data_IF_287013937476
#
_entry.id   IF_287013937476
#
_cell.length_a   1.000
_cell.length_b   1.000
_cell.length_c   1.000
_cell.angle_alpha   90.00
_cell.angle_beta   90.00
_cell.angle_gamma   90.00
#
_symmetry.space_group_name_H-M   'P 1'
#
loop_
_entity.id
_entity.type
_entity.pdbx_description
1 polymer ?
#
# COMPACT_ATOMS: atom_id res chain seq x y z
N UNK A 1 -37.77 8.18 -12.13
CA UNK A 1 -39.16 8.62 -11.30
C UNK A 1 -38.91 10.20 -10.88
N UNK A 2 -40.10 10.68 -10.84
CA UNK A 2 -39.97 12.18 -9.88
C UNK A 2 -40.88 12.62 -8.93
N UNK A 3 -40.38 12.40 -7.94
CA UNK A 3 -41.47 12.83 -6.27
C UNK A 3 -40.96 13.88 -5.61
N UNK A 4 -41.74 14.56 -5.05
CA UNK A 4 -41.66 15.61 -3.89
C UNK A 4 -41.47 15.53 -2.92
N UNK A 5 -40.30 16.39 -2.20
CA UNK A 5 -39.39 16.31 -0.61
C UNK A 5 -40.80 15.35 0.26
N UNK A 6 -42.14 15.65 0.21
CA UNK A 6 -42.66 15.64 0.96
C UNK A 6 -43.73 14.15 1.46
N UNK A 7 -43.67 13.37 -0.13
CA UNK A 7 -44.04 11.80 -0.57
C UNK A 7 -42.60 10.98 -0.12
N UNK A 8 -41.12 11.60 -0.27
CA UNK A 8 -40.22 11.53 -0.34
C UNK A 8 -40.00 10.62 1.06
N UNK A 9 -40.45 11.66 2.08
CA UNK A 9 -39.53 11.62 3.25
C UNK A 9 -41.26 10.44 4.13
N UNK A 10 -42.43 10.27 3.48
CA UNK A 10 -43.18 9.39 4.08
C UNK A 10 -43.24 8.63 4.00
N UNK A 11 -42.68 7.95 2.36
CA UNK A 11 -42.21 6.59 1.80
C UNK A 11 -41.18 6.50 1.79
N UNK A 12 -40.22 7.09 2.22
CA UNK A 12 -38.38 6.27 1.74
C UNK A 12 -38.20 5.50 1.78
N UNK A 13 -38.88 4.43 2.18
CA UNK A 13 -38.64 2.62 2.16
C UNK A 13 -39.29 2.53 0.96
N UNK A 14 -40.20 2.54 0.52
CA UNK A 14 -40.37 2.27 -0.66
C UNK A 14 -39.75 2.82 -2.13
N UNK A 15 -39.17 4.03 -1.56
CA UNK A 15 -38.58 4.24 -2.89
C UNK A 15 -37.30 4.06 -2.99
N UNK A 16 -36.52 3.59 -1.48
CA UNK A 16 -35.53 2.75 -1.76
C UNK A 16 -35.72 1.37 -2.58
N UNK A 17 -36.82 0.66 -1.99
CA UNK A 17 -37.18 -0.52 -2.59
C UNK A 17 -37.10 0.13 -4.62
N UNK A 18 -37.56 1.34 -4.50
CA UNK A 18 -38.15 1.13 -6.54
C UNK A 18 -36.70 1.65 -6.86
N UNK A 19 -35.52 2.05 -6.32
CA UNK A 19 -34.11 2.46 -6.75
C UNK A 19 -33.33 1.63 -7.44
N UNK A 20 -33.44 0.35 -6.61
CA UNK A 20 -32.91 -0.84 -7.44
C UNK A 20 -33.33 -1.06 -9.05
N UNK A 21 -34.36 -0.13 -9.78
CA UNK A 21 -35.29 -0.08 -10.64
C UNK A 21 -35.13 1.10 -11.61
N UNK A 22 -34.99 2.02 -11.05
CA UNK A 22 -34.86 3.34 -12.21
C UNK A 22 -33.89 4.41 -10.80
N UNK A 23 -33.58 5.41 -10.92
CA UNK A 23 -33.54 6.91 -10.70
C UNK A 23 -34.19 7.36 -10.02
N UNK A 24 -34.21 8.15 -8.84
CA UNK A 24 -35.62 8.61 -8.38
C UNK A 24 -35.10 10.18 -8.10
N UNK A 25 -35.78 11.03 -9.11
CA UNK A 25 -35.31 13.14 -8.44
C UNK A 25 -36.26 13.22 -7.64
N UNK A 26 -35.40 13.87 -6.94
CA UNK A 26 -36.20 14.36 -6.10
C UNK A 26 -36.46 15.74 -5.90
N UNK A 27 -37.98 16.45 -5.75
CA UNK A 27 -38.46 18.21 -6.36
C UNK A 27 -38.71 18.63 -5.13
N UNK A 28 -38.51 19.65 -5.23
CA UNK A 28 -38.93 20.82 -4.10
C UNK A 28 -39.95 21.67 -4.78
N UNK A 29 -40.95 22.26 -4.68
CA UNK A 29 -41.43 23.11 -5.47
C UNK A 29 -41.31 23.98 -6.66
N UNK A 30 -41.46 22.46 -7.36
CA UNK A 30 -41.12 22.07 -8.75
C UNK A 30 -40.02 21.84 -9.49
N UNK A 31 -39.00 22.36 -8.63
CA UNK A 31 -37.55 22.17 -9.48
C UNK A 31 -36.77 20.62 -8.36
N UNK A 32 -35.78 19.92 -9.45
CA UNK A 32 -34.96 19.22 -8.60
C UNK A 32 -34.21 19.76 -8.12
N UNK A 33 -34.17 18.82 -6.66
CA UNK A 33 -32.89 19.65 -6.30
C UNK A 33 -31.49 17.99 -5.24
N UNK A 34 -32.63 16.84 -5.21
CA UNK A 34 -31.78 15.59 -5.25
C UNK A 34 -31.80 14.62 -6.08
N UNK A 35 -31.19 13.48 -6.59
CA UNK A 35 -30.82 12.39 -7.23
C UNK A 35 -30.98 11.37 -6.13
N UNK A 36 -31.60 10.17 -6.35
CA UNK A 36 -31.66 9.02 -4.82
C UNK A 36 -31.56 7.95 -6.41
N UNK A 37 -30.14 7.23 -6.08
CA UNK A 37 -29.62 6.42 -7.36
C UNK A 37 -29.55 5.05 -6.55
N UNK A 38 -29.36 3.72 -6.81
CA UNK A 38 -29.09 2.43 -6.59
C UNK A 38 -27.60 2.40 -6.19
N UNK A 39 -27.34 2.77 -5.16
CA UNK A 39 -25.64 2.49 -4.58
C UNK A 39 -25.62 1.21 -4.66
N UNK A 40 -24.61 0.75 -5.81
CA UNK A 40 -24.02 -1.19 -6.13
C UNK A 40 -22.74 -0.96 -5.48
N UNK A 41 -22.65 -1.56 -4.14
CA UNK A 41 -21.34 -1.68 -3.76
C UNK A 41 -20.78 -1.98 -5.14
N UNK A 42 -19.41 -1.13 -5.55
CA UNK A 42 -18.80 -1.35 -6.05
C UNK A 42 -17.84 -2.90 -6.00
N UNK A 43 -18.19 -3.90 -7.00
CA UNK A 43 -17.47 -5.36 -6.65
C UNK A 43 -15.94 -4.98 -7.21
N UNK A 44 -15.37 -4.79 -5.87
CA UNK A 44 -13.84 -4.52 -5.79
C UNK A 44 -13.34 -5.78 -5.48
N UNK A 45 -12.02 -6.52 -5.83
CA UNK A 45 -12.23 -7.73 -5.15
C UNK A 45 -11.61 -7.24 -4.40
N UNK A 46 -11.65 -7.39 -3.21
CA UNK A 46 -10.58 -6.87 -1.78
C UNK A 46 -9.94 -8.33 -1.44
N UNK A 47 -8.67 -8.49 -1.83
CA UNK A 47 -8.17 -9.70 -0.97
C UNK A 47 -8.01 -8.77 0.50
N UNK A 48 -8.51 -9.23 1.19
CA UNK A 48 -7.82 -9.53 2.65
C UNK A 48 -6.77 -10.62 2.94
N UNK A 49 -5.56 -10.18 3.43
CA UNK A 49 -4.37 -10.46 3.76
C UNK A 49 -5.09 -11.94 4.37
N UNK A 50 -6.13 -12.08 4.71
CA UNK A 50 -6.96 -13.49 5.27
C UNK A 50 -7.97 -14.88 4.23
N UNK A 51 -8.23 -14.02 3.21
CA UNK A 51 -9.44 -15.01 2.08
C UNK A 51 -8.68 -15.70 0.91
N UNK A 52 -9.54 -16.68 0.52
CA UNK A 52 -8.54 -18.19 -0.20
C UNK A 52 -9.23 -17.55 -1.88
N UNK A 53 -8.26 -18.46 -2.84
CA UNK A 53 -8.15 -18.72 -4.31
C UNK A 53 -9.17 -18.31 -5.05
N UNK A 54 -8.69 -18.27 -6.35
CA UNK A 54 -8.74 -18.11 -7.92
C UNK A 54 -9.92 -18.36 -8.20
N UNK A 55 -10.77 -17.44 -8.48
CA UNK A 55 -11.93 -16.87 -10.27
C UNK A 55 -11.37 -16.35 -11.18
N UNK A 56 -11.30 -15.84 -12.22
CA UNK A 56 -11.04 -14.87 -12.92
C UNK A 56 -11.46 -13.72 -12.92
N UNK A 57 -10.46 -13.22 -12.37
CA UNK A 57 -10.65 -11.78 -11.89
C UNK A 57 -10.72 -10.20 -13.08
N UNK A 58 -11.26 -9.46 -12.91
CA UNK A 58 -11.59 -8.18 -12.98
C UNK A 58 -10.39 -7.08 -12.60
N UNK A 59 -9.77 -7.05 -13.43
CA UNK A 59 -8.51 -6.05 -12.76
C UNK A 59 -9.61 -4.54 -12.47
N UNK A 60 -8.88 -4.06 -11.58
CA UNK A 60 -8.99 -2.79 -11.26
C UNK A 60 -8.21 -1.71 -11.79
N UNK A 61 -8.93 -0.22 -12.01
CA UNK A 61 -8.45 0.25 -12.65
C UNK A 61 -7.81 1.97 -11.54
N UNK A 62 -6.64 2.72 -11.58
CA UNK A 62 -6.20 3.10 -11.05
C UNK A 62 -7.58 4.24 -10.30
N UNK A 63 -8.34 4.74 -11.44
CA UNK A 63 -9.30 5.76 -11.25
C UNK A 63 -10.28 4.89 -10.02
N UNK A 64 -11.25 3.96 -10.24
CA UNK A 64 -11.46 3.12 -9.69
C UNK A 64 -10.86 2.68 -8.02
N UNK A 65 -10.02 2.76 -8.16
CA UNK A 65 -9.07 2.78 -6.97
C UNK A 65 -8.87 3.89 -5.59
N UNK A 66 -9.01 4.82 -7.11
CA UNK A 66 -8.35 6.84 -6.27
C UNK A 66 -10.82 6.54 -5.56
N UNK A 67 -11.43 6.20 -6.17
CA UNK A 67 -12.63 6.51 -5.89
C UNK A 67 -13.21 5.43 -4.71
N UNK A 68 -12.67 4.33 -4.44
CA UNK A 68 -12.73 3.55 -3.91
C UNK A 68 -11.93 4.28 -2.28
N UNK A 69 -10.47 4.61 -2.16
CA UNK A 69 -9.57 5.35 -1.41
C UNK A 69 -10.47 6.57 -0.80
N UNK A 70 -11.06 7.37 -1.56
CA UNK A 70 -11.80 8.76 -1.47
C UNK A 70 -13.13 8.58 -0.45
N UNK A 71 -13.59 7.21 -0.76
CA UNK A 71 -15.05 6.85 -0.28
C UNK A 71 -14.68 6.21 1.52
N UNK A 72 -13.72 5.99 1.77
CA UNK A 72 -13.65 4.74 2.76
C UNK A 72 -12.12 5.49 3.73
N UNK A 73 -12.54 5.39 5.10
CA UNK A 73 -11.49 5.12 5.88
C UNK A 73 -9.92 4.56 6.47
N UNK A 74 -10.53 3.37 5.36
CA UNK A 74 -10.06 1.97 5.45
C UNK A 74 -8.70 2.09 4.54
N UNK A 75 -7.20 1.74 4.54
CA UNK A 75 -6.31 1.41 3.93
C UNK A 75 -6.34 0.14 2.69
N UNK A 76 -5.81 0.72 1.60
CA UNK A 76 -5.65 0.25 0.32
C UNK A 76 -4.54 0.43 -0.31
N UNK A 77 -3.71 -1.36 -0.55
CA UNK A 77 -2.54 -0.94 -2.07
C UNK A 77 -3.65 -1.82 -3.06
N UNK A 78 -2.89 -1.33 -4.37
CA UNK A 78 -3.22 -1.51 -5.21
C UNK A 78 -2.04 -2.14 -5.92
N UNK A 79 -2.05 -3.70 -6.38
CA UNK A 79 -1.02 -4.06 -7.04
C UNK A 79 -1.05 -5.31 -8.32
N UNK A 80 -1.18 -4.55 -8.89
CA UNK A 80 -0.87 -5.72 -10.45
C UNK A 80 -2.47 -5.48 -10.84
N UNK A 81 -3.79 -4.26 -10.51
CA UNK A 81 -5.16 -4.32 -10.57
C UNK A 81 -5.67 -5.59 -9.38
N UNK A 82 -5.20 -6.04 -8.44
CA UNK A 82 -5.85 -6.30 -7.24
C UNK A 82 -5.58 -5.26 -5.80
N UNK A 83 -6.90 -5.03 -5.23
CA UNK A 83 -6.51 -4.21 -3.79
C UNK A 83 -6.86 -5.69 -2.89
N UNK A 84 -5.87 -4.52 -1.89
CA UNK A 84 -5.13 -5.34 -0.53
C UNK A 84 -6.13 -4.36 0.37
N UNK A 85 -6.86 -5.57 1.18
CA UNK A 85 -7.33 -3.90 2.48
C UNK A 85 -5.75 -4.70 3.53
N UNK A 86 -5.30 -3.16 3.85
CA UNK A 86 -4.22 -3.50 4.95
C UNK A 86 -5.13 -3.20 6.64
N UNK A 87 -4.89 -4.89 6.96
CA UNK A 87 -5.33 -4.76 8.64
C UNK A 87 -4.36 -3.62 9.24
N UNK A 88 -5.16 -3.34 10.57
CA UNK A 88 -4.08 -2.64 12.22
C UNK A 88 -2.71 -3.63 12.28
N UNK A 89 -1.42 -2.79 12.34
CA UNK A 89 -0.52 -3.78 12.57
C UNK A 89 -0.43 -4.16 13.70
N UNK A 90 0.17 -5.36 14.28
CA UNK A 90 0.30 -5.94 15.83
C UNK A 90 1.54 -4.65 16.31
N UNK A 91 1.35 -4.88 17.73
CA UNK A 91 2.31 -4.60 18.46
C UNK A 91 4.11 -5.28 18.04
N UNK A 92 4.08 -6.33 17.78
CA UNK A 92 5.50 -6.82 17.38
C UNK A 92 5.71 -6.02 16.09
N UNK A 93 4.71 -6.11 15.30
CA UNK A 93 5.23 -5.46 13.99
C UNK A 93 5.76 -3.94 14.53
N UNK A 94 5.04 -3.30 14.92
CA UNK A 94 5.13 -1.91 15.20
C UNK A 94 6.75 -1.45 16.28
N UNK A 95 7.31 -2.53 17.22
CA UNK A 95 8.19 -2.57 18.04
C UNK A 95 9.33 -2.77 16.70
N UNK A 96 9.21 -3.62 15.63
CA UNK A 96 10.67 -4.24 14.57
C UNK A 96 10.19 -2.50 13.87
N UNK A 97 9.58 -2.07 13.36
CA UNK A 97 9.17 -1.12 12.21
C UNK A 97 10.09 -0.15 12.89
N UNK A 98 9.58 0.40 14.57
CA UNK A 98 10.55 0.80 15.22
C UNK A 98 11.78 1.03 15.28
N UNK A 99 12.39 0.30 15.79
CA UNK A 99 14.02 -0.03 15.49
C UNK A 99 15.05 -0.16 14.37
N UNK A 100 13.87 -0.08 13.11
CA UNK A 100 14.35 -0.22 12.03
C UNK A 100 14.87 1.36 11.71
N UNK A 101 13.69 2.16 11.60
CA UNK A 101 13.14 3.29 11.75
C UNK A 101 14.14 4.56 12.67
N UNK A 102 14.59 3.77 13.67
CA UNK A 102 15.69 4.48 14.36
C UNK A 102 17.08 4.50 13.94
N UNK A 103 17.39 3.35 13.59
CA UNK A 103 18.88 3.40 12.87
C UNK A 103 18.68 4.05 11.79
N UNK A 104 17.96 3.57 11.30
CA UNK A 104 17.57 4.43 9.71
C UNK A 104 18.21 6.44 10.09
N UNK A 105 16.80 6.70 11.23
CA UNK A 105 17.12 8.32 11.19
C UNK A 105 18.23 8.64 11.75
N UNK A 106 18.86 7.95 12.69
CA UNK A 106 20.62 8.18 12.76
C UNK A 106 21.41 8.47 11.94
N UNK A 107 21.50 7.45 10.69
CA UNK A 107 22.55 7.41 10.03
C UNK A 107 22.00 8.92 8.91
N UNK A 108 20.78 8.82 8.61
CA UNK A 108 20.52 9.57 7.58
C UNK A 108 19.90 11.35 7.77
N UNK A 109 20.63 11.36 9.63
CA UNK A 109 20.70 12.85 10.18
C UNK A 109 21.47 13.76 9.63
N UNK A 110 21.35 14.88 8.89
CA UNK A 110 21.85 15.49 8.04
C UNK A 110 22.28 15.14 6.59
N UNK A 111 22.13 14.17 6.27
CA UNK A 111 22.26 14.01 4.42
C UNK A 111 20.77 14.19 3.91
N UNK A 112 21.43 14.08 2.60
CA UNK A 112 20.37 14.56 1.56
C UNK A 112 18.50 13.15 1.10
N UNK A 113 19.37 12.27 2.21
CA UNK A 113 17.88 10.95 1.96
C UNK A 113 17.48 11.27 3.05
N UNK A 114 15.81 10.61 3.29
CA UNK A 114 15.76 10.77 4.91
C UNK A 114 15.39 9.06 4.59
N UNK A 115 14.74 8.26 5.94
CA UNK A 115 13.32 7.44 5.89
C UNK A 115 12.54 8.24 6.75
N UNK A 116 11.27 7.38 6.35
CA UNK A 116 10.07 7.47 6.51
C UNK A 116 9.14 5.91 6.36
N UNK A 117 8.30 6.00 7.48
CA UNK A 117 7.34 5.08 7.83
C UNK A 117 5.86 4.86 7.28
N UNK A 118 5.44 3.83 7.26
CA UNK A 118 3.78 4.11 6.65
C UNK A 118 3.14 4.86 8.02
N UNK A 119 1.56 5.50 7.72
CA UNK A 119 1.13 5.11 6.50
C UNK A 119 1.42 6.44 5.45
N UNK A 120 2.09 5.74 4.15
CA UNK A 120 2.68 6.83 3.11
C UNK A 120 2.52 5.94 1.81
N UNK A 121 1.42 6.89 1.15
CA UNK A 121 1.66 6.14 -0.30
C UNK A 121 1.95 6.58 -1.23
N UNK A 122 2.87 5.53 -2.09
CA UNK A 122 3.78 5.24 -3.16
C UNK A 122 3.28 4.69 -3.88
N UNK A 123 3.35 5.71 -5.40
CA UNK A 123 2.72 5.42 -6.27
C UNK A 123 4.28 5.01 -7.34
N UNK A 124 3.54 3.45 -7.83
CA UNK A 124 5.18 3.19 -8.50
C UNK A 124 4.20 2.57 -9.88
N UNK A 125 4.89 2.26 -10.81
CA UNK A 125 4.89 2.13 -12.16
C UNK A 125 6.22 0.56 -12.54
N UNK A 126 5.17 -0.53 -13.21
CA UNK A 126 5.78 -1.84 -13.16
C UNK A 126 7.23 -1.80 -14.48
N UNK A 127 7.18 -1.11 -15.62
CA UNK A 127 8.05 -0.67 -16.41
C UNK A 127 8.22 0.47 -16.73
N UNK A 128 9.18 1.00 -15.74
CA UNK A 128 9.86 2.60 -16.12
C UNK A 128 9.48 3.18 -17.48
N UNK A 129 9.54 1.98 -18.46
CA UNK A 129 9.84 2.50 -19.54
C UNK A 129 8.27 2.25 -20.15
N UNK A 130 7.22 1.96 -20.74
CA UNK A 130 6.19 1.82 -20.88
C UNK A 130 5.36 2.71 -20.41
N UNK A 131 4.99 4.06 -21.00
CA UNK A 131 3.65 4.52 -20.69
C UNK A 131 2.17 4.56 -20.40
N UNK A 132 2.12 3.14 -20.81
CA UNK A 132 0.38 2.44 -20.79
C UNK A 132 0.71 1.61 -19.84
N UNK A 133 1.07 1.78 -18.88
CA UNK A 133 0.73 0.72 -17.52
C UNK A 133 0.32 1.42 -16.33
N UNK A 134 -1.42 0.96 -15.93
CA UNK A 134 -1.82 1.25 -15.09
C UNK A 134 -0.58 1.40 -13.52
N UNK A 135 -0.78 2.49 -12.99
CA UNK A 135 0.25 2.41 -11.73
C UNK A 135 -0.47 1.42 -10.74
N UNK A 136 0.50 1.05 -9.86
CA UNK A 136 0.42 0.34 -8.42
C UNK A 136 0.34 1.40 -7.78
N UNK A 137 -0.06 1.17 -6.24
CA UNK A 137 -0.20 1.97 -5.11
C UNK A 137 0.20 1.53 -3.65
N UNK A 138 1.35 1.38 -3.29
CA UNK A 138 1.61 0.83 -2.21
C UNK A 138 2.08 1.04 -0.92
N UNK A 139 2.12 0.43 0.02
CA UNK A 139 2.21 1.31 1.81
C UNK A 139 3.52 0.80 2.36
N UNK A 140 4.60 0.61 2.17
CA UNK A 140 5.38 -0.23 2.66
C UNK A 140 6.07 0.65 4.50
N UNK A 141 6.35 -0.53 5.04
CA UNK A 141 6.56 -0.09 6.45
C UNK A 141 7.64 0.77 6.39
N UNK A 142 8.41 0.75 5.76
CA UNK A 142 10.03 2.01 5.89
C UNK A 142 9.85 2.28 4.73
N UNK A 143 10.37 3.28 4.33
CA UNK A 143 11.26 4.32 3.13
C UNK A 143 11.74 4.37 2.98
N UNK A 144 12.98 4.60 2.11
CA UNK A 144 14.12 5.92 1.97
C UNK A 144 13.96 6.27 1.16
N UNK A 145 13.69 7.93 0.75
CA UNK A 145 13.96 8.61 -0.34
C UNK A 145 14.84 9.31 -0.01
N UNK A 146 15.57 9.73 -1.81
CA UNK A 146 16.80 10.66 -1.90
C UNK A 146 16.38 11.81 -2.69
N UNK A 147 14.95 11.89 -3.03
CA UNK A 147 14.44 13.03 -4.37
C UNK A 147 13.46 13.71 -3.78
N UNK A 148 13.76 14.31 -2.65
CA UNK A 148 12.49 15.37 -1.72
C UNK A 148 11.72 15.86 -2.92
N UNK A 149 12.45 16.66 -3.58
CA UNK A 149 11.84 17.83 -4.95
C UNK A 149 10.75 17.17 -5.55
N UNK A 150 10.61 15.98 -5.43
CA UNK A 150 9.68 14.99 -5.97
C UNK A 150 8.43 14.96 -5.11
N UNK A 151 8.27 14.99 -4.31
CA UNK A 151 7.22 15.23 -3.22
C UNK A 151 6.48 16.43 -3.87
N UNK A 152 4.96 16.34 -4.19
CA UNK A 152 4.30 17.53 -5.19
C UNK A 152 3.82 18.49 -4.08
N UNK A 153 3.10 19.72 -4.73
CA UNK A 153 2.30 20.61 -4.42
C UNK A 153 0.96 20.18 -3.03
N UNK A 154 0.02 18.89 -3.26
CA UNK A 154 -0.18 17.83 -2.43
C UNK A 154 0.38 17.68 -1.36
N UNK A 155 1.76 17.65 -1.39
CA UNK A 155 2.41 17.01 -0.49
C UNK A 155 2.36 15.43 -0.24
N UNK A 156 2.55 15.14 -1.55
CA UNK A 156 2.04 13.43 -1.89
C UNK A 156 3.86 12.92 -2.59
N UNK A 157 4.12 12.34 -2.22
CA UNK A 157 5.55 11.86 -3.10
C UNK A 157 5.38 10.93 -4.46
N UNK A 158 5.67 11.45 -5.57
CA UNK A 158 5.93 10.85 -7.02
C UNK A 158 7.12 10.43 -7.44
N UNK A 159 8.02 9.77 -6.56
CA UNK A 159 9.13 9.38 -6.54
C UNK A 159 9.53 7.57 -6.27
N UNK A 160 10.44 7.34 -6.61
CA UNK A 160 10.91 5.69 -6.68
C UNK A 160 12.02 5.78 -5.50
N UNK A 161 11.18 5.13 -3.93
CA UNK A 161 12.25 5.00 -3.39
C UNK A 161 13.66 3.68 -3.30
N UNK A 162 14.32 4.77 -2.14
CA UNK A 162 15.99 3.70 -2.99
C UNK A 162 16.16 2.69 -2.27
N UNK A 163 15.44 2.78 -1.12
CA UNK A 163 15.35 1.51 -0.10
C UNK A 163 14.00 1.49 0.34
N UNK A 164 13.38 0.22 0.36
CA UNK A 164 12.22 -0.51 0.97
C UNK A 164 12.50 -1.28 2.08
N UNK A 165 11.58 -1.50 3.13
CA UNK A 165 11.25 -2.33 4.15
C UNK A 165 9.91 -2.77 4.46
N UNK A 166 9.67 -4.07 4.03
CA UNK A 166 8.76 -4.69 4.94
C UNK A 166 8.14 -5.67 5.56
N UNK A 167 7.74 -5.63 6.96
CA UNK A 167 7.79 -6.14 7.96
C UNK A 167 6.89 -7.27 8.01
N UNK A 168 6.80 -8.53 7.76
CA UNK A 168 5.62 -9.53 7.93
C UNK A 168 5.60 -9.03 9.18
N UNK A 169 3.96 -9.52 8.88
CA UNK A 169 2.96 -10.25 9.55
C UNK A 169 2.21 -11.35 9.59
N UNK A 170 1.76 -11.96 10.52
CA UNK A 170 1.09 -13.36 10.59
C UNK A 170 0.36 -13.57 9.31
N UNK A 171 -0.69 -12.18 9.11
CA UNK A 171 -1.54 -11.80 7.93
C UNK A 171 -0.36 -11.67 6.02
N UNK A 172 0.24 -11.49 5.91
CA UNK A 172 1.31 -11.70 5.26
C UNK A 172 1.69 -12.61 3.97
N UNK A 173 0.91 -13.35 3.00
CA UNK A 173 0.88 -13.90 2.11
C UNK A 173 2.32 -14.21 1.16
N UNK A 174 2.61 -15.14 0.77
CA UNK A 174 3.93 -15.47 -0.11
C UNK A 174 3.48 -14.80 -1.57
N UNK A 175 1.90 -14.81 -1.66
CA UNK A 175 1.82 -14.76 -2.79
C UNK A 175 1.95 -12.93 -3.39
N UNK A 176 1.86 -12.12 -1.88
CA UNK A 176 1.98 -10.90 -1.60
C UNK A 176 3.58 -10.09 -1.94
N UNK A 177 4.54 -11.00 -0.86
CA UNK A 177 5.51 -10.85 -0.96
C UNK A 177 6.75 -11.00 -2.78
N UNK A 178 6.04 -11.76 -3.31
CA UNK A 178 6.03 -11.94 -4.55
C UNK A 178 5.88 -10.78 -5.80
N UNK A 179 4.58 -10.77 -5.81
CA UNK A 179 3.77 -9.92 -6.55
C UNK A 179 4.56 -8.02 -5.83
N UNK A 180 4.94 -7.76 -4.61
CA UNK A 180 5.80 -6.97 -4.19
C UNK A 180 7.24 -6.70 -4.58
N UNK A 181 7.69 -7.96 -4.30
CA UNK A 181 9.10 -7.83 -4.87
C UNK A 181 9.50 -7.84 -6.17
N UNK A 182 8.65 -8.32 -7.15
CA UNK A 182 8.47 -8.55 -8.30
C UNK A 182 8.36 -6.48 -8.72
N UNK A 183 7.20 -6.06 -8.41
CA UNK A 183 6.82 -4.82 -8.43
C UNK A 183 8.24 -3.63 -8.48
N UNK A 184 8.72 -3.66 -6.66
CA UNK A 184 9.72 -3.00 -6.35
C UNK A 184 11.10 -3.46 -7.19
N UNK A 185 11.42 -4.26 -7.75
CA UNK A 185 11.99 -4.89 -8.66
C UNK A 185 12.12 -3.96 -9.72
N UNK A 186 11.07 -4.12 -10.92
CA UNK A 186 10.59 -3.98 -12.17
C UNK A 186 10.31 -2.17 -12.12
N UNK A 187 9.87 -1.27 -10.61
CA UNK A 187 10.04 -0.36 -10.40
C UNK A 187 10.95 1.05 -10.62
N UNK A 188 12.07 0.00 -9.72
CA UNK A 188 13.62 1.07 -9.61
C UNK A 188 13.95 1.18 -8.79
N UNK A 189 13.36 0.38 -7.63
CA UNK A 189 13.92 0.41 -5.83
C UNK A 189 15.03 0.14 -6.11
N UNK A 190 16.67 0.61 -5.13
CA UNK A 190 17.58 0.14 -5.79
C UNK A 190 18.17 -1.51 -4.39
N UNK A 191 17.05 -1.32 -3.29
CA UNK A 191 17.58 -2.10 -2.46
C UNK A 191 16.32 -2.37 -1.68
N UNK A 192 15.68 -4.11 -1.15
CA UNK A 192 14.26 -4.29 -0.80
C UNK A 192 14.92 -5.27 0.63
N UNK A 193 13.72 -5.02 1.52
CA UNK A 193 14.13 -5.64 2.73
C UNK A 193 13.17 -6.61 3.57
N UNK A 194 13.14 -7.76 3.84
CA UNK A 194 12.18 -8.46 4.47
C UNK A 194 12.36 -9.07 5.69
N UNK A 195 11.17 -8.42 6.62
CA UNK A 195 12.06 -8.77 7.89
C UNK A 195 10.64 -9.32 8.41
N UNK A 196 11.11 -11.09 8.99
CA UNK A 196 10.23 -11.85 9.80
C UNK A 196 10.37 -11.83 11.02
N UNK A 197 9.88 -11.28 11.68
CA UNK A 197 9.80 -11.26 13.59
C UNK A 197 9.33 -12.61 13.87
N UNK A 198 8.94 -13.26 13.30
CA UNK A 198 8.47 -15.24 13.97
C UNK A 198 10.30 -15.76 13.71
N UNK A 199 10.57 -15.24 12.81
CA UNK A 199 11.99 -16.06 12.24
C UNK A 199 13.63 -15.58 12.41
N UNK A 200 13.18 -14.00 13.24
CA UNK A 200 14.16 -13.18 13.54
C UNK A 200 14.99 -13.23 12.35
N UNK A 201 14.79 -13.29 11.25
CA UNK A 201 15.19 -12.58 10.10
C UNK A 201 15.40 -11.71 9.29
N UNK A 202 16.31 -11.63 7.79
CA UNK A 202 16.07 -10.04 7.17
C UNK A 202 16.71 -11.33 6.03
N UNK A 203 15.49 -10.78 4.94
CA UNK A 203 15.75 -11.33 3.29
C UNK A 203 16.61 -9.76 2.93
N UNK A 204 17.74 -9.82 2.39
CA UNK A 204 17.79 -8.74 1.41
C UNK A 204 18.14 -8.71 0.25
N UNK A 205 17.48 -8.00 -0.55
CA UNK A 205 17.24 -8.20 -2.28
C UNK A 205 18.00 -6.67 -1.93
N UNK A 206 19.16 -7.00 -3.48
CA UNK A 206 19.84 -5.75 -3.87
C UNK A 206 19.32 -5.91 -5.74
N UNK A 207 19.28 -4.74 -6.33
CA UNK A 207 18.84 -5.26 -7.54
C UNK A 207 19.79 -4.14 -8.85
N UNK A 208 20.51 -5.07 -9.63
CA UNK A 208 21.10 -4.49 -10.33
C UNK A 208 20.74 -3.48 -11.20
N UNK A 209 21.38 -3.05 -12.16
CA UNK A 209 20.79 -1.84 -13.55
C UNK A 209 20.25 -2.68 -14.59
N UNK A 210 20.59 -4.05 -14.40
CA UNK A 210 20.24 -4.59 -15.26
C UNK A 210 18.29 -5.33 -15.04
N UNK A 211 17.99 -5.10 -13.76
CA UNK A 211 17.14 -5.83 -13.04
C UNK A 211 16.64 -7.38 -12.99
N UNK A 212 18.24 -7.82 -12.81
CA UNK A 212 18.06 -9.60 -12.87
C UNK A 212 18.05 -9.47 -10.82
N UNK A 213 17.11 -10.99 -10.78
CA UNK A 213 17.03 -11.12 -9.18
C UNK A 213 18.48 -11.83 -9.15
N UNK A 214 19.22 -11.24 -8.28
CA UNK A 214 19.83 -11.92 -7.35
C UNK A 214 19.66 -12.89 -6.12
N UNK A 215 20.01 -14.02 -5.95
CA UNK A 215 19.66 -14.76 -5.01
C UNK A 215 19.87 -13.72 -3.19
N UNK A 216 18.57 -13.41 -2.69
CA UNK A 216 18.89 -12.53 -1.50
C UNK A 216 19.87 -12.98 -0.46
N UNK A 217 20.08 -12.23 0.06
CA UNK A 217 20.99 -12.13 0.85
C UNK A 217 20.12 -12.40 2.29
N UNK A 218 20.27 -13.71 2.85
CA UNK A 218 20.04 -14.18 4.34
C UNK A 218 20.86 -13.78 5.62
N UNK A 219 20.11 -13.33 6.60
CA UNK A 219 21.04 -12.23 7.64
C UNK A 219 20.01 -13.06 9.30
N UNK A 220 20.52 -13.59 10.13
CA UNK A 220 19.97 -13.75 11.00
C UNK A 220 20.70 -13.20 12.23
N UNK A 221 20.47 -13.47 13.73
CA UNK A 221 20.58 -12.62 14.70
C UNK A 221 21.89 -12.33 14.71
N UNK A 222 22.97 -13.36 14.94
CA UNK A 222 24.15 -12.73 15.05
C UNK A 222 25.10 -11.95 13.69
N UNK A 223 24.31 -11.50 12.35
CA UNK A 223 24.61 -11.11 12.06
C UNK A 223 24.51 -9.94 11.62
N UNK A 224 25.38 -8.96 10.78
CA UNK A 224 25.25 -7.32 10.71
C UNK A 224 24.65 -7.14 9.28
N UNK A 225 23.45 -6.96 9.11
CA UNK A 225 22.91 -5.98 7.49
C UNK A 225 23.43 -5.24 7.43
N UNK A 226 24.44 -4.98 6.31
CA UNK A 226 25.06 -4.01 5.42
C UNK A 226 23.98 -3.37 4.42
N UNK A 227 23.85 -2.21 4.01
CA UNK A 227 23.19 -1.59 2.78
C UNK A 227 23.71 -1.99 1.82
N UNK A 228 23.24 -2.40 0.74
CA UNK A 228 24.38 -2.43 -0.39
C UNK A 228 24.60 -0.95 -1.52
N UNK A 229 23.32 -0.04 -1.00
CA UNK A 229 23.25 1.19 -1.72
C UNK A 229 23.75 2.59 -0.89
N UNK A 230 23.40 2.19 0.61
CA UNK A 230 23.81 3.42 1.61
C UNK A 230 25.11 2.52 2.56
N UNK A 231 26.51 2.85 1.64
CA UNK A 231 27.83 2.76 2.68
C UNK A 231 27.77 3.18 4.06
N UNK A 232 28.20 2.29 4.83
CA UNK A 232 27.79 2.56 6.24
C UNK A 232 26.55 2.73 6.93
N UNK A 233 25.38 2.71 6.61
CA UNK A 233 24.17 1.85 6.82
C UNK A 233 24.18 0.66 7.20
N UNK A 234 24.30 0.32 9.04
CA UNK A 234 24.86 -1.13 8.98
C UNK A 234 24.07 -1.26 10.65
N UNK A 235 23.01 -2.69 10.47
CA UNK A 235 22.37 -2.95 11.86
C UNK A 235 22.79 -4.02 12.34
N UNK A 236 22.85 -4.43 13.43
CA UNK A 236 23.37 -5.60 14.08
C UNK A 236 21.89 -6.49 14.07
N UNK A 237 21.49 -7.21 13.10
CA UNK A 237 20.10 -8.28 13.49
C UNK A 237 19.49 -7.91 14.69
N UNK A 238 20.61 -8.82 15.56
CA UNK A 238 19.93 -8.61 17.08
C UNK A 238 18.94 -7.12 17.61
N UNK A 239 19.63 -6.36 17.28
CA UNK A 239 19.14 -4.81 17.40
C UNK A 239 17.49 -4.95 17.20
N UNK A 240 17.44 -4.93 15.49
CA UNK A 240 16.06 -5.28 15.12
C UNK A 240 15.18 -5.97 16.07
N UNK A 241 15.14 -6.48 16.69
CA UNK A 241 14.76 -7.85 17.48
C UNK A 241 14.52 -8.14 18.88
N UNK A 242 15.50 -7.05 19.48
CA UNK A 242 15.92 -6.94 20.81
C UNK A 242 14.53 -6.65 21.94
N UNK A 243 13.81 -5.63 21.28
CA UNK A 243 12.45 -5.19 21.96
C UNK A 243 11.58 -6.34 21.87
N UNK A 244 11.38 -7.51 21.59
CA UNK A 244 10.17 -8.42 21.09
C UNK A 244 10.62 -9.66 21.65
N UNK A 245 9.46 -9.96 22.77
CA UNK A 245 10.19 -10.84 23.67
C UNK A 245 9.27 -12.86 22.76
N UNK A 246 9.81 -13.06 23.11
CA UNK A 246 9.60 -14.53 22.83
C UNK A 246 8.15 -15.45 23.37
#
# INVERSE_FOLDING_TARGET
MRVNTTDMQNAFGKYLSLVEKEDIIITKNGRSVAKLTHYKEPDYFIVHEEAHQYQTMKKVSYEEYMELVDSSDQRYELIEGEIYLLASPSFTHQVVVNEISWHFNNYFKGKPCRSLTAPLDIRLFGYATKFEEEPNVVQPDVVVICDEEKVNEKNKYEGIPTLIVEVLSPSTKNKDLVAKLNLYMKSGVSEYWVVNPENKSILQYSFSKEREIDYPQSHRLEDTIQSTVFPGLEIFVQDVFSEISL
#
